data_IF_860202877558
#
_entry.id   IF_860202877558
#
_cell.length_a   1.000
_cell.length_b   1.000
_cell.length_c   1.000
_cell.angle_alpha   90.00
_cell.angle_beta   90.00
_cell.angle_gamma   90.00
#
_symmetry.space_group_name_H-M   'P 1'
#
loop_
_entity.id
_entity.type
_entity.pdbx_description
1 polymer ?
#
# COMPACT_ATOMS: atom_id res chain seq x y z
N UNK A 1 -32.64 59.63 9.62
CA UNK A 1 -32.43 58.57 9.94
C UNK A 1 -31.19 57.40 9.56
N UNK A 2 -30.06 57.21 9.93
CA UNK A 2 -29.61 57.04 11.28
C UNK A 2 -29.86 55.45 11.45
N UNK A 3 -29.08 54.66 12.04
CA UNK A 3 -27.82 54.10 12.02
C UNK A 3 -27.44 52.93 11.92
N UNK A 4 -26.38 52.77 11.58
CA UNK A 4 -25.51 51.60 12.07
C UNK A 4 -25.16 50.43 13.13
N UNK A 5 -24.39 49.43 12.90
CA UNK A 5 -23.52 48.54 13.56
C UNK A 5 -24.93 46.99 13.74
N UNK A 6 -24.12 45.85 12.93
CA UNK A 6 -23.37 44.77 14.02
C UNK A 6 -22.54 44.59 13.19
N UNK A 7 -20.95 44.66 13.69
CA UNK A 7 -20.38 43.62 13.54
C UNK A 7 -20.61 42.07 13.64
N UNK A 8 -20.57 40.95 13.43
CA UNK A 8 -20.18 39.90 13.98
C UNK A 8 -18.79 39.52 13.32
N UNK A 9 -17.48 39.85 13.72
CA UNK A 9 -16.13 39.45 13.77
C UNK A 9 -16.41 37.61 13.01
N UNK A 10 -16.03 37.36 12.12
CA UNK A 10 -15.49 35.75 11.62
C UNK A 10 -14.28 36.42 10.96
N UNK A 11 -13.35 36.91 11.44
CA UNK A 11 -11.52 36.26 11.33
C UNK A 11 -11.76 35.15 11.72
N UNK A 12 -12.21 34.10 10.84
CA UNK A 12 -11.65 32.81 11.37
C UNK A 12 -12.16 31.42 10.54
N UNK A 13 -12.01 31.51 8.74
CA UNK A 13 -11.64 30.74 8.05
C UNK A 13 -10.10 30.49 7.95
N UNK A 14 -9.63 30.20 8.79
CA UNK A 14 -8.19 29.64 8.97
C UNK A 14 -8.65 27.94 8.47
N UNK A 15 -8.34 27.38 7.17
CA UNK A 15 -8.20 26.82 6.84
C UNK A 15 -7.84 24.95 7.50
N UNK A 16 -8.84 24.60 8.36
CA UNK A 16 -8.66 23.35 9.41
C UNK A 16 -7.66 22.80 8.67
N UNK A 17 -6.32 22.73 9.57
CA UNK A 17 -5.93 21.24 9.12
C UNK A 17 -6.12 20.31 8.84
N UNK A 18 -5.96 19.40 7.49
CA UNK A 18 -7.08 18.16 7.48
C UNK A 18 -6.61 17.36 8.49
N UNK A 19 -7.78 16.31 8.94
CA UNK A 19 -7.34 15.00 10.00
C UNK A 19 -6.11 14.19 9.64
N UNK A 20 -5.39 13.31 9.89
CA UNK A 20 -4.57 12.38 9.77
C UNK A 20 -5.24 11.43 8.79
N UNK A 21 -6.56 10.72 9.09
CA UNK A 21 -6.97 10.11 8.33
C UNK A 21 -7.62 10.69 6.77
N UNK A 22 -7.97 12.01 6.72
CA UNK A 22 -7.83 12.31 5.31
C UNK A 22 -6.85 12.42 4.89
N UNK A 23 -5.54 12.45 5.39
CA UNK A 23 -4.35 12.77 4.75
C UNK A 23 -3.85 11.33 4.40
N UNK A 24 -3.73 10.15 5.37
CA UNK A 24 -3.47 8.95 5.36
C UNK A 24 -4.41 7.76 5.37
N UNK A 25 -4.47 6.78 4.27
CA UNK A 25 -5.75 5.58 4.92
C UNK A 25 -5.08 5.35 6.05
N UNK A 26 -6.42 4.77 6.99
CA UNK A 26 -6.50 4.30 7.91
C UNK A 26 -5.09 2.88 8.38
N UNK A 27 -5.02 1.90 7.09
CA UNK A 27 -4.06 0.94 6.87
C UNK A 27 -2.79 1.72 6.79
N UNK A 28 -2.13 2.90 6.31
CA UNK A 28 -1.47 3.12 6.21
C UNK A 28 -0.85 3.80 8.10
N UNK A 29 -1.91 4.36 8.82
CA UNK A 29 -1.64 4.65 9.84
C UNK A 29 -1.18 3.19 10.68
N UNK A 30 -1.89 2.08 10.86
CA UNK A 30 -1.98 1.21 11.38
C UNK A 30 -0.70 0.54 10.99
N UNK A 31 0.15 0.36 9.82
CA UNK A 31 1.31 -0.09 9.57
C UNK A 31 2.71 0.95 10.35
N UNK A 32 2.34 1.66 10.37
CA UNK A 32 2.95 3.08 10.98
C UNK A 32 2.91 2.26 12.54
N UNK A 33 1.99 2.46 12.94
CA UNK A 33 1.91 1.80 14.85
C UNK A 33 2.61 0.62 14.62
N UNK A 34 2.48 -0.68 13.87
CA UNK A 34 3.12 -1.67 13.93
C UNK A 34 4.56 -1.91 13.72
N UNK A 35 5.43 -0.33 13.09
CA UNK A 35 6.48 -0.61 13.53
C UNK A 35 6.86 0.16 14.59
N UNK A 36 5.98 0.09 15.60
CA UNK A 36 5.72 1.32 16.96
C UNK A 36 6.69 2.88 16.51
N UNK A 37 6.23 3.63 15.53
CA UNK A 37 5.87 4.75 14.71
C UNK A 37 5.56 5.48 16.09
N UNK A 38 5.84 6.56 17.24
CA UNK A 38 4.54 7.16 17.95
C UNK A 38 3.43 7.82 16.93
N UNK A 39 2.56 8.42 17.51
CA UNK A 39 1.48 9.14 17.33
C UNK A 39 2.12 10.19 16.90
N UNK A 40 2.81 11.68 17.38
CA UNK A 40 3.66 12.70 17.08
C UNK A 40 4.47 12.29 15.70
N UNK A 41 4.81 11.42 15.42
CA UNK A 41 5.90 10.55 14.11
C UNK A 41 4.93 10.63 12.90
N UNK A 42 3.91 10.19 13.00
CA UNK A 42 2.88 9.93 12.32
C UNK A 42 1.75 11.06 11.77
N UNK A 43 1.75 11.68 13.13
CA UNK A 43 1.16 13.24 12.38
C UNK A 43 2.36 14.54 11.34
N UNK A 44 3.27 14.54 12.01
CA UNK A 44 4.81 14.95 11.31
C UNK A 44 4.56 14.47 9.79
N UNK A 45 4.94 12.90 10.22
CA UNK A 45 4.61 12.53 8.58
C UNK A 45 3.46 12.51 8.08
N UNK A 46 2.03 12.49 8.52
CA UNK A 46 0.72 13.22 7.62
C UNK A 46 0.92 14.36 7.15
N UNK A 47 1.25 15.50 8.17
CA UNK A 47 1.70 16.87 7.69
C UNK A 47 2.78 17.00 6.23
N UNK A 48 3.77 16.28 6.39
CA UNK A 48 4.96 16.12 5.24
C UNK A 48 4.26 15.36 4.07
N UNK A 49 3.32 14.55 3.52
CA UNK A 49 2.17 14.26 2.89
C UNK A 49 1.22 15.40 2.33
N UNK A 50 0.91 15.90 3.55
CA UNK A 50 -0.41 16.91 2.51
C UNK A 50 0.46 18.08 2.23
N UNK A 51 1.75 18.67 2.68
CA UNK A 51 2.81 19.45 1.89
C UNK A 51 3.10 19.62 0.54
N UNK A 52 3.48 18.12 0.54
CA UNK A 52 4.17 17.41 -0.50
C UNK A 52 2.67 18.14 -1.41
N UNK A 53 1.58 17.57 -1.52
CA UNK A 53 0.16 17.47 -2.03
C UNK A 53 -0.17 18.77 -2.70
N UNK A 54 0.49 19.58 -1.73
CA UNK A 54 -0.35 21.30 -1.83
C UNK A 54 0.36 21.80 -2.26
N UNK A 55 1.89 21.37 -2.04
CA UNK A 55 3.00 22.46 -2.25
C UNK A 55 3.19 22.45 -4.36
N UNK A 56 2.63 24.08 -4.72
CA UNK A 56 2.63 24.18 -5.67
C UNK A 56 3.78 24.87 -5.81
N UNK A 57 4.69 25.19 -5.47
CA UNK A 57 6.39 25.78 -5.27
C UNK A 57 7.72 24.63 -6.00
N UNK A 58 7.03 23.56 -5.84
CA UNK A 58 7.88 22.89 -6.37
C UNK A 58 7.95 21.90 -7.24
N UNK A 59 7.52 22.27 -8.17
CA UNK A 59 7.61 21.41 -9.43
C UNK A 59 8.14 19.88 -9.61
N UNK A 60 8.92 19.49 -8.64
CA UNK A 60 9.42 18.17 -8.43
C UNK A 60 9.47 17.84 -6.94
N UNK A 61 9.43 16.38 -6.57
CA UNK A 61 9.42 15.45 -5.74
C UNK A 61 10.63 15.96 -5.00
N UNK A 62 11.63 15.71 -6.00
CA UNK A 62 13.15 16.27 -5.22
C UNK A 62 13.14 17.71 -4.98
N UNK A 63 12.54 18.43 -5.79
CA UNK A 63 12.44 19.53 -4.81
C UNK A 63 11.64 19.82 -3.76
N UNK A 64 10.93 19.46 -3.26
CA UNK A 64 9.83 19.50 -2.09
C UNK A 64 11.05 18.66 -1.47
N UNK A 65 11.56 17.75 -1.06
CA UNK A 65 12.50 17.20 -0.57
C UNK A 65 13.84 17.34 0.05
N UNK A 66 14.37 18.35 -0.76
CA UNK A 66 15.44 19.58 -0.79
C UNK A 66 15.14 20.45 0.09
N UNK A 67 13.91 20.72 0.54
CA UNK A 67 13.22 22.23 1.65
C UNK A 67 13.02 20.84 2.73
N UNK A 68 13.12 20.04 3.09
CA UNK A 68 12.67 19.19 4.14
C UNK A 68 13.96 18.94 5.37
N UNK A 69 13.87 19.65 6.41
CA UNK A 69 14.63 19.61 7.77
C UNK A 69 15.58 18.04 8.04
N UNK A 70 16.18 18.44 8.66
CA UNK A 70 16.89 16.92 9.27
C UNK A 70 16.20 16.24 9.88
N UNK A 71 14.68 17.23 10.60
CA UNK A 71 14.13 16.04 11.40
C UNK A 71 13.03 15.39 10.54
N UNK A 72 12.45 15.81 9.65
CA UNK A 72 11.54 15.52 8.57
C UNK A 72 12.12 14.46 8.05
N UNK A 73 13.67 14.29 7.37
CA UNK A 73 13.97 13.47 6.49
C UNK A 73 14.15 12.25 7.55
N UNK A 74 14.71 12.19 8.79
CA UNK A 74 14.42 11.14 9.96
C UNK A 74 13.03 10.36 9.71
N UNK A 75 12.15 11.14 9.79
CA UNK A 75 11.06 10.60 10.18
C UNK A 75 10.76 9.84 8.65
N UNK A 76 11.06 10.28 7.23
CA UNK A 76 11.23 9.49 6.32
C UNK A 76 11.83 8.15 5.93
N UNK A 77 13.06 8.41 7.09
CA UNK A 77 14.01 7.19 7.35
C UNK A 77 13.27 6.14 7.45
N UNK A 78 12.94 6.38 8.46
CA UNK A 78 11.95 5.44 9.90
C UNK A 78 11.07 4.81 9.36
N UNK A 79 9.89 5.89 8.59
CA UNK A 79 8.74 5.39 8.13
C UNK A 79 8.82 4.65 7.12
N UNK A 80 9.92 4.50 6.28
CA UNK A 80 10.65 3.78 4.87
C UNK A 80 11.40 2.75 5.78
N UNK A 81 11.86 2.58 6.54
CA UNK A 81 12.31 1.29 7.67
C UNK A 81 13.77 1.48 7.00
N UNK A 82 14.54 2.96 6.66
CA UNK A 82 15.95 2.89 5.76
C UNK A 82 16.78 2.11 6.30
N UNK A 83 18.25 1.26 6.00
CA UNK A 83 19.21 1.16 7.27
C UNK A 83 20.81 2.50 7.23
N UNK A 84 20.23 3.38 5.99
CA UNK A 84 20.85 4.80 6.11
C UNK A 84 20.17 5.86 6.07
N UNK A 85 20.64 7.09 6.36
CA UNK A 85 20.61 8.44 6.22
C UNK A 85 19.67 8.68 4.69
N UNK A 86 18.24 8.95 4.71
CA UNK A 86 17.95 9.49 3.31
C UNK A 86 19.04 10.30 2.79
N UNK A 87 19.41 10.31 1.36
CA UNK A 87 20.79 11.17 0.64
C UNK A 87 19.75 11.73 -0.40
N UNK A 88 19.26 13.13 -0.70
CA UNK A 88 18.57 13.34 -1.81
C UNK A 88 18.80 13.56 -2.63
N UNK A 89 20.20 14.04 -3.08
CA UNK A 89 21.35 13.85 -3.66
C UNK A 89 21.77 12.72 -4.72
N UNK A 90 21.27 10.85 -3.97
CA UNK A 90 21.16 10.13 -4.60
C UNK A 90 20.27 9.26 -5.14
N UNK A 91 18.55 10.16 -4.85
CA UNK A 91 17.46 9.84 -5.68
C UNK A 91 17.10 10.38 -6.81
N UNK A 92 16.71 9.74 -7.81
CA UNK A 92 15.35 9.97 -8.63
C UNK A 92 14.16 10.31 -8.81
N UNK A 93 13.40 10.94 -9.10
CA UNK A 93 12.17 11.42 -9.42
C UNK A 93 11.48 10.52 -8.64
N UNK A 94 11.22 9.44 -9.78
CA UNK A 94 10.09 7.94 -9.03
C UNK A 94 10.61 7.89 -7.58
N UNK A 95 11.82 7.60 -7.04
CA UNK A 95 12.49 7.28 -5.62
C UNK A 95 11.76 8.43 -4.94
N UNK A 96 11.77 9.58 -5.55
CA UNK A 96 11.63 11.01 -4.30
C UNK A 96 9.99 10.75 -4.09
N UNK A 97 9.66 10.29 -5.16
CA UNK A 97 7.51 10.28 -5.41
C UNK A 97 7.42 8.94 -4.54
N UNK A 98 7.90 8.57 -4.26
CA UNK A 98 7.89 6.82 -3.69
C UNK A 98 7.81 7.73 -1.98
N UNK A 99 8.88 8.03 -1.89
CA UNK A 99 9.41 8.81 -0.36
C UNK A 99 8.46 9.50 0.06
N UNK A 100 7.54 10.00 -0.60
CA UNK A 100 6.45 11.41 -0.10
C UNK A 100 5.41 10.32 -1.04
N UNK A 101 4.94 9.24 -1.62
CA UNK A 101 4.11 8.14 -1.26
C UNK A 101 4.32 7.21 -1.10
N UNK A 102 4.52 6.34 -0.09
CA UNK A 102 5.14 5.19 0.20
C UNK A 102 3.93 4.40 -0.20
N UNK A 103 2.65 4.54 -0.59
CA UNK A 103 1.60 3.72 -0.71
C UNK A 103 0.54 4.17 -1.85
N UNK A 104 1.12 5.22 -2.52
CA UNK A 104 0.77 5.68 -3.92
C UNK A 104 1.24 4.70 -4.96
N UNK A 105 0.43 4.02 -5.65
CA UNK A 105 0.36 3.69 -6.86
C UNK A 105 0.76 4.96 -7.55
N UNK A 106 2.03 5.20 -8.29
CA UNK A 106 2.61 6.16 -9.36
C UNK A 106 1.29 5.58 -10.71
N UNK A 107 1.41 6.65 -11.55
CA UNK A 107 0.77 6.33 -12.95
C UNK A 107 1.65 5.94 -13.83
N UNK A 108 1.21 4.52 -14.02
CA UNK A 108 2.21 3.88 -14.73
C UNK A 108 3.59 3.16 -14.15
N UNK A 109 3.42 2.83 -13.07
CA UNK A 109 4.43 2.03 -12.00
C UNK A 109 3.60 1.27 -11.35
N UNK A 110 3.25 -0.44 -11.51
CA UNK A 110 2.29 -1.19 -11.34
C UNK A 110 3.05 -1.64 -9.54
N UNK A 111 2.10 -1.18 -8.73
CA UNK A 111 3.18 -2.27 -7.42
C UNK A 111 2.00 -3.41 -7.51
N UNK A 112 3.36 -4.21 -7.52
CA UNK A 112 3.70 -5.29 -6.63
C UNK A 112 3.08 -5.60 -5.10
N UNK A 113 2.77 -4.40 -4.44
CA UNK A 113 2.74 -4.47 -3.36
C UNK A 113 0.84 -4.45 -3.03
N UNK A 114 0.08 -4.11 -4.01
CA UNK A 114 -1.58 -4.45 -4.07
C UNK A 114 -2.00 -5.75 -4.38
N UNK A 115 -3.45 -6.22 -4.08
CA UNK A 115 -3.90 -7.49 -4.63
C UNK A 115 -5.83 -6.86 -4.51
N UNK A 116 -6.37 -7.18 -5.39
CA UNK A 116 -5.77 -7.05 -6.83
C UNK A 116 -4.94 -6.45 -7.27
N UNK A 117 -4.21 -6.46 -8.24
CA UNK A 117 -3.12 -5.20 -9.44
C UNK A 117 -4.41 -4.35 -10.04
N UNK A 118 -3.55 -2.83 -10.21
CA UNK A 118 -4.49 -2.28 -11.14
C UNK A 118 -5.12 -2.61 -11.98
N UNK A 119 -4.31 -3.56 -13.15
CA UNK A 119 -4.70 -4.23 -14.23
C UNK A 119 -5.80 -5.06 -14.31
N UNK A 120 -6.04 -5.73 -12.76
CA UNK A 120 -6.71 -7.14 -12.91
C UNK A 120 -7.73 -6.67 -13.96
N UNK A 121 -8.78 -7.80 -14.52
CA UNK A 121 -10.13 -7.16 -15.03
C UNK A 121 -11.20 -7.10 -14.01
N UNK A 122 -12.30 -6.22 -14.52
CA UNK A 122 -13.04 -5.79 -13.35
C UNK A 122 -13.54 -6.83 -12.68
N UNK A 123 -14.01 -8.14 -13.01
CA UNK A 123 -14.93 -9.14 -12.42
C UNK A 123 -13.88 -9.29 -11.29
N UNK A 124 -13.00 -9.58 -11.29
CA UNK A 124 -11.24 -9.60 -10.07
C UNK A 124 -11.76 -8.64 -8.81
N UNK A 125 -12.00 -7.49 -9.29
CA UNK A 125 -12.00 -6.20 -8.14
C UNK A 125 -13.43 -6.30 -7.40
N UNK A 126 -14.39 -6.80 -8.31
CA UNK A 126 -15.68 -7.11 -7.65
C UNK A 126 -15.92 -8.39 -6.75
N UNK A 127 -15.20 -9.21 -7.40
CA UNK A 127 -14.91 -10.43 -6.35
C UNK A 127 -14.11 -10.16 -5.06
N UNK A 128 -12.80 -9.45 -5.61
CA UNK A 128 -12.14 -8.96 -3.94
C UNK A 128 -13.07 -8.01 -3.12
N UNK A 129 -13.53 -6.91 -4.13
CA UNK A 129 -14.18 -5.91 -2.77
C UNK A 129 -15.48 -6.71 -1.89
N UNK A 130 -15.74 -7.64 -2.69
CA UNK A 130 -16.85 -8.62 -1.87
C UNK A 130 -16.56 -9.53 -0.90
N UNK A 131 -15.48 -10.33 -1.18
CA UNK A 131 -14.71 -11.13 -0.18
C UNK A 131 -14.34 -10.15 0.97
N UNK A 132 -13.61 -9.13 0.79
CA UNK A 132 -12.99 -8.36 1.55
C UNK A 132 -13.82 -7.27 2.37
N UNK A 133 -15.49 -7.37 2.17
CA UNK A 133 -16.72 -6.43 2.50
C UNK A 133 -16.21 -6.31 4.69
N UNK A 134 -16.62 -5.45 4.84
CA UNK A 134 -16.41 -5.48 6.23
C UNK A 134 -14.83 -5.58 7.06
N UNK A 135 -14.20 -6.16 6.55
CA UNK A 135 -12.44 -6.28 6.96
C UNK A 135 -11.93 -5.13 7.21
N UNK A 136 -11.31 -5.32 8.58
CA UNK A 136 -10.38 -4.00 8.79
C UNK A 136 -8.89 -4.00 7.95
N UNK A 137 -7.99 -2.80 7.69
CA UNK A 137 -6.98 -3.16 7.83
C UNK A 137 -5.84 -3.81 7.44
N UNK A 138 -5.92 -4.34 8.99
CA UNK A 138 -4.85 -5.73 9.22
C UNK A 138 -5.48 -6.85 8.26
N UNK A 139 -6.95 -7.47 8.64
CA UNK A 139 -7.49 -8.49 7.78
C UNK A 139 -7.80 -8.32 6.76
N UNK A 140 -7.29 -7.08 5.75
CA UNK A 140 -7.52 -6.89 4.29
C UNK A 140 -5.84 -7.21 4.20
N UNK A 141 -4.41 -6.69 5.06
CA UNK A 141 -3.64 -7.23 4.56
C UNK A 141 -3.20 -8.85 4.50
N UNK A 142 -3.64 -9.10 6.08
CA UNK A 142 -3.49 -10.70 6.00
C UNK A 142 -4.81 -11.59 4.91
N UNK A 143 -4.98 -10.79 4.19
CA UNK A 143 -6.02 -11.73 3.11
C UNK A 143 -5.28 -11.49 1.81
N UNK A 144 -4.44 -10.16 1.32
CA UNK A 144 -3.93 -10.20 0.38
C UNK A 144 -2.25 -10.53 0.54
N UNK A 145 -1.86 -10.59 1.36
CA UNK A 145 -0.30 -11.36 1.64
C UNK A 145 0.03 -12.85 0.74
N UNK A 146 -1.20 -13.70 0.81
CA UNK A 146 -0.47 -14.46 -0.15
C UNK A 146 -0.51 -14.72 -1.30
N UNK A 147 -1.40 -13.52 -1.37
CA UNK A 147 -1.53 -13.31 -3.51
C UNK A 147 0.01 -12.67 -3.46
N UNK A 148 0.31 -11.48 -2.93
CA UNK A 148 1.77 -11.02 -3.17
C UNK A 148 3.07 -12.19 -2.66
N UNK A 149 2.81 -12.92 -2.27
CA UNK A 149 3.83 -13.69 -1.76
C UNK A 149 4.19 -14.47 -2.96
N UNK A 150 3.09 -15.36 -3.58
CA UNK A 150 3.19 -15.98 -4.39
C UNK A 150 3.86 -15.09 -6.07
N UNK A 151 3.05 -13.67 -6.20
CA UNK A 151 3.56 -13.20 -7.23
C UNK A 151 5.67 -12.69 -7.14
N UNK A 152 5.64 -12.42 -5.67
CA UNK A 152 7.38 -12.44 -5.32
C UNK A 152 7.92 -13.39 -5.33
N UNK A 153 7.37 -14.60 -5.05
CA UNK A 153 8.39 -16.04 -5.11
C UNK A 153 8.50 -16.26 -6.60
N UNK A 154 7.76 -15.75 -7.49
CA UNK A 154 8.07 -15.40 -9.22
C UNK A 154 9.46 -14.66 -9.53
N UNK A 155 9.63 -13.91 -8.82
CA UNK A 155 10.60 -13.18 -8.90
C UNK A 155 11.78 -13.27 -7.64
N UNK A 156 11.94 -14.67 -7.27
CA UNK A 156 13.11 -14.87 -6.51
C UNK A 156 14.38 -15.21 -7.44
N UNK A 157 15.34 -14.99 -6.73
CA UNK A 157 16.76 -15.09 -7.52
C UNK A 157 17.10 -16.83 -6.71
N UNK A 158 17.68 -17.83 -7.40
CA UNK A 158 18.20 -18.62 -6.90
C UNK A 158 20.11 -18.75 -7.49
N UNK A 159 20.53 -19.63 -6.24
CA UNK A 159 22.31 -20.01 -6.58
C UNK A 159 21.91 -21.52 -7.46
N UNK A 160 23.47 -21.56 -7.77
CA UNK A 160 23.43 -23.34 -8.40
C UNK A 160 23.01 -24.30 -7.48
N UNK A 161 22.47 -23.99 -6.53
CA UNK A 161 22.31 -25.26 -5.56
C UNK A 161 20.72 -25.15 -5.35
N UNK A 162 20.03 -24.19 -5.99
CA UNK A 162 18.32 -23.77 -5.45
C UNK A 162 18.17 -23.45 -3.89
N UNK A 163 19.08 -22.52 -3.79
CA UNK A 163 18.96 -21.44 -2.44
C UNK A 163 18.88 -20.21 -2.76
N UNK A 164 17.50 -19.50 -2.29
CA UNK A 164 17.34 -18.14 -1.98
C UNK A 164 18.42 -17.24 -1.83
N UNK A 165 18.45 -16.24 -3.33
CA UNK A 165 19.86 -15.35 -3.07
C UNK A 165 19.43 -13.88 -3.08
N UNK A 166 17.96 -13.51 -3.70
CA UNK A 166 17.04 -12.20 -3.47
C UNK A 166 16.27 -12.41 -4.36
N UNK A 167 15.63 -11.04 -4.52
CA UNK A 167 14.44 -11.01 -5.36
C UNK A 167 14.43 -9.67 -6.10
N UNK A 168 14.44 -9.89 -7.57
CA UNK A 168 13.89 -8.97 -8.44
C UNK A 168 13.08 -7.67 -8.04
N UNK A 169 13.00 -6.96 -8.01
CA UNK A 169 12.25 -5.44 -7.29
C UNK A 169 10.87 -5.44 -8.23
N UNK A 170 9.96 -4.76 -7.97
CA UNK A 170 8.98 -4.12 -9.06
C UNK A 170 9.42 -3.00 -10.01
N UNK A 171 10.43 -2.38 -9.16
CA UNK A 171 11.12 -0.98 -9.93
C UNK A 171 11.86 -1.60 -11.35
N UNK A 172 12.40 -3.09 -11.03
CA UNK A 172 13.62 -3.75 -12.24
C UNK A 172 12.92 -3.59 -13.86
N UNK A 173 13.73 -3.27 -14.72
CA UNK A 173 13.13 -3.74 -16.18
C UNK A 173 12.92 -5.72 -16.29
N UNK A 174 13.26 -6.46 -15.02
CA UNK A 174 13.67 -7.94 -15.65
C UNK A 174 12.27 -8.11 -14.73
N UNK A 175 11.85 -7.37 -13.99
CA UNK A 175 10.74 -7.81 -12.94
C UNK A 175 9.62 -8.80 -13.75
N UNK A 176 9.49 -9.88 -13.56
CA UNK A 176 8.30 -10.45 -14.07
C UNK A 176 6.90 -10.70 -13.78
N UNK A 177 5.89 -9.62 -13.96
CA UNK A 177 4.44 -9.92 -13.32
C UNK A 177 3.60 -10.66 -13.93
N UNK A 178 3.42 -11.64 -13.05
CA UNK A 178 2.93 -12.85 -13.29
C UNK A 178 0.58 -12.41 -13.89
N UNK A 179 0.42 -11.19 -13.03
CA UNK A 179 -1.02 -11.09 -13.49
C UNK A 179 -0.92 -10.62 -15.26
N UNK A 180 0.09 -10.30 -15.59
CA UNK A 180 0.25 -9.95 -17.39
C UNK A 180 0.28 -11.20 -18.18
N UNK A 181 0.37 -12.27 -18.26
CA UNK A 181 0.59 -13.21 -18.47
C UNK A 181 -0.65 -13.92 -19.06
N UNK A 182 -0.61 -13.95 -20.45
CA UNK A 182 -1.89 -14.70 -20.83
C UNK A 182 -2.57 -16.27 -20.48
N UNK A 183 -1.95 -16.61 -19.86
CA UNK A 183 -1.64 -17.95 -19.64
C UNK A 183 -1.91 -17.91 -18.05
N UNK A 184 -2.20 -16.38 -17.27
CA UNK A 184 -2.70 -16.58 -15.83
C UNK A 184 -4.10 -16.52 -15.49
N UNK A 185 -4.42 -17.01 -14.37
CA UNK A 185 -5.65 -17.72 -13.79
C UNK A 185 -5.95 -17.28 -12.44
N UNK A 186 -6.58 -16.36 -12.10
CA UNK A 186 -6.91 -16.01 -10.81
C UNK A 186 -7.46 -17.21 -10.10
N UNK A 187 -8.52 -18.05 -10.53
CA UNK A 187 -9.18 -18.91 -10.21
C UNK A 187 -8.03 -20.25 -9.75
N UNK A 188 -6.80 -20.08 -10.57
CA UNK A 188 -6.14 -21.43 -10.59
C UNK A 188 -4.98 -21.08 -9.05
N UNK A 189 -4.72 -19.39 -9.48
CA UNK A 189 -4.00 -19.18 -8.36
C UNK A 189 -4.91 -19.02 -6.93
N UNK A 190 -6.00 -18.72 -6.88
CA UNK A 190 -6.57 -19.08 -5.60
C UNK A 190 -6.67 -20.79 -5.14
N UNK A 191 -7.11 -21.77 -6.28
CA UNK A 191 -6.82 -23.35 -5.97
C UNK A 191 -5.47 -23.41 -5.33
N UNK A 192 -4.66 -23.43 -5.73
CA UNK A 192 -2.76 -23.44 -5.25
C UNK A 192 -3.23 -22.79 -3.87
N UNK A 193 -3.91 -21.64 -3.76
CA UNK A 193 -3.59 -21.21 -2.28
C UNK A 193 -4.59 -21.82 -0.97
N UNK A 194 -5.33 -22.16 -1.69
CA UNK A 194 -6.01 -23.20 -1.15
C UNK A 194 -5.28 -24.48 -0.76
N UNK A 195 -4.63 -25.04 -1.75
CA UNK A 195 -3.88 -26.23 -1.33
C UNK A 195 -2.75 -26.19 -0.58
N UNK A 196 -1.81 -25.23 -0.37
CA UNK A 196 -0.94 -24.08 0.46
C UNK A 196 -1.49 -24.26 1.73
N UNK A 197 -2.84 -23.46 1.99
CA UNK A 197 -3.32 -23.65 3.26
C UNK A 197 -3.40 -25.03 3.89
N UNK A 198 -3.93 -26.19 3.03
CA UNK A 198 -4.62 -27.19 3.64
C UNK A 198 -3.11 -27.65 4.10
N UNK A 199 -1.39 -27.94 3.62
CA UNK A 199 -0.38 -28.00 3.59
C UNK A 199 0.10 -27.22 5.13
N UNK A 200 -0.11 -26.14 5.22
CA UNK A 200 0.03 -25.10 6.41
C UNK A 200 -0.83 -25.94 7.46
N UNK A 201 -2.12 -26.15 7.22
CA UNK A 201 -2.84 -26.48 8.24
C UNK A 201 -2.24 -27.19 9.75
N UNK A 202 -1.55 -27.71 9.78
CA UNK A 202 -0.86 -28.40 11.23
C UNK A 202 0.54 -27.45 11.71
N UNK A 203 0.54 -26.50 11.44
CA UNK A 203 1.29 -24.99 11.91
C UNK A 203 0.30 -24.31 12.38
N UNK A 204 -0.96 -23.90 11.94
CA UNK A 204 -1.34 -22.85 12.37
C UNK A 204 -2.42 -22.80 13.13
N UNK A 205 -2.78 -21.74 14.27
CA UNK A 205 -4.02 -22.09 14.97
C UNK A 205 -5.53 -22.42 14.31
N UNK A 206 -6.29 -23.09 15.05
CA UNK A 206 -7.32 -23.43 14.31
C UNK A 206 -8.31 -22.73 13.52
N UNK A 207 -8.38 -21.72 14.17
CA UNK A 207 -9.30 -20.18 13.94
C UNK A 207 -8.70 -19.13 12.90
N UNK A 208 -6.97 -19.64 13.14
CA UNK A 208 -6.12 -18.59 12.11
C UNK A 208 -7.02 -19.51 10.29
N UNK A 209 -6.93 -20.85 10.42
CA UNK A 209 -6.83 -21.58 9.48
C UNK A 209 -8.85 -21.74 8.81
N UNK A 210 -9.52 -21.19 9.54
CA UNK A 210 -10.81 -21.62 9.50
C UNK A 210 -11.16 -20.09 8.83
N UNK A 211 -10.64 -19.05 9.15
CA UNK A 211 -10.64 -17.31 8.58
C UNK A 211 -10.33 -17.46 7.70
N UNK A 212 -8.85 -17.61 7.17
CA UNK A 212 -8.15 -17.95 5.75
C UNK A 212 -8.99 -18.75 4.64
N UNK A 213 -9.33 -20.01 5.31
CA UNK A 213 -9.99 -20.90 3.87
C UNK A 213 -11.44 -20.35 3.58
N UNK A 214 -11.91 -19.75 4.71
CA UNK A 214 -14.05 -19.39 4.75
C UNK A 214 -13.47 -17.65 3.46
N UNK A 215 -12.39 -17.02 3.86
CA UNK A 215 -11.78 -16.10 2.73
C UNK A 215 -11.59 -16.41 1.53
N UNK A 216 -10.79 -17.30 1.35
CA UNK A 216 -10.38 -18.11 0.11
C UNK A 216 -11.49 -18.56 -0.89
N UNK A 217 -12.78 -19.34 0.22
CA UNK A 217 -13.72 -19.89 -0.26
C UNK A 217 -14.56 -18.94 -1.15
N UNK A 218 -15.21 -17.50 -0.21
CA UNK A 218 -15.58 -16.79 -0.51
C UNK A 218 -15.14 -15.61 -1.50
N UNK A 219 -14.07 -16.13 -1.73
CA UNK A 219 -13.62 -14.86 -2.91
C UNK A 219 -13.60 -15.52 -4.00
N UNK A 220 -13.27 -17.30 -4.21
CA UNK A 220 -13.24 -18.41 -5.34
C UNK A 220 -14.82 -17.95 -6.14
N UNK A 221 -16.04 -18.37 -5.04
CA UNK A 221 -17.54 -18.05 -5.33
C UNK A 221 -18.16 -16.64 -5.71
N UNK A 222 -17.06 -15.99 -5.41
CA UNK A 222 -17.66 -14.57 -6.23
C UNK A 222 -17.28 -14.01 -7.18
N UNK A 223 -15.57 -14.69 -7.43
CA UNK A 223 -15.11 -14.88 -8.68
C UNK A 223 -15.60 -15.45 -9.77
N UNK A 224 -16.45 -16.75 -9.54
CA UNK A 224 -16.61 -17.32 -10.37
C UNK A 224 -17.99 -17.61 -10.12
N UNK A 225 -18.94 -16.41 -10.10
CA UNK A 225 -20.26 -15.82 -10.43
C UNK A 225 -20.17 -14.87 -11.17
N UNK A 226 -19.11 -13.97 -10.98
CA UNK A 226 -18.85 -12.70 -11.97
C UNK A 226 -18.31 -13.12 -13.48
N UNK A 227 -17.70 -14.28 -13.61
CA UNK A 227 -17.43 -14.91 -15.04
C UNK A 227 -18.44 -15.35 -15.85
N UNK A 228 -19.54 -15.53 -15.24
CA UNK A 228 -20.90 -16.59 -16.08
C UNK A 228 -21.81 -14.90 -16.49
N UNK A 229 -21.37 -13.74 -15.81
CA UNK A 229 -22.52 -12.23 -16.56
C UNK A 229 -21.25 -11.76 -17.25
#
# INVERSE_FOLDING_TARGET
MSRYLRMVDTADDMSAKPSIREILPDWTIGHLHSRNIPDAEVELFADLIHRARTNTTHNSALGFLATLSRRELLILTRVHDLTQPLRIETLDEAQAMHLLNPFAVAPGQLPATTFPPPNAPAPVHRAWSEATTGQNSLELLDSMAPFLAQSAANNTLYDAQNNPIGCISPADSNYFDIYTEESFSYLDQITFLMEALKFCRPFLEPNTYLKRRGFLLHYRLALSDGLYV
#
